data_IF_600918188518
#
_entry.id   IF_600918188518
#
_cell.length_a   1.000
_cell.length_b   1.000
_cell.length_c   1.000
_cell.angle_alpha   90.00
_cell.angle_beta   90.00
_cell.angle_gamma   90.00
#
_symmetry.space_group_name_H-M   'P 1'
#
loop_
_entity.id
_entity.type
_entity.pdbx_description
1 polymer ?
#
# COMPACT_ATOMS: atom_id res chain seq x y z
N UNK A 1 -18.75 13.70 -1.15
CA UNK A 1 -18.33 14.67 0.32
C UNK A 1 -16.58 14.33 0.35
N UNK A 2 -15.93 15.59 1.02
CA UNK A 2 -14.84 15.45 0.83
C UNK A 2 -13.30 14.10 0.52
N UNK A 3 -13.01 14.17 -0.10
CA UNK A 3 -11.62 12.91 -0.63
C UNK A 3 -10.53 13.01 -0.31
N UNK A 4 -10.16 12.11 0.29
CA UNK A 4 -9.07 12.49 0.71
C UNK A 4 -7.68 11.50 -0.03
N UNK A 5 -6.66 11.72 -0.26
CA UNK A 5 -5.47 10.48 -1.02
C UNK A 5 -5.06 10.04 0.06
N UNK A 6 -4.98 8.81 0.25
CA UNK A 6 -4.44 7.90 1.03
C UNK A 6 -2.69 7.21 0.48
N UNK A 7 -1.61 7.37 1.13
CA UNK A 7 -0.22 6.90 0.57
C UNK A 7 0.02 5.70 1.29
N UNK A 8 0.31 4.90 0.74
CA UNK A 8 1.16 3.62 1.33
C UNK A 8 2.21 2.54 0.48
N UNK A 9 2.65 1.70 1.00
CA UNK A 9 3.31 0.90 -0.01
C UNK A 9 3.90 0.23 0.80
N UNK A 10 4.36 -1.26 -0.44
CA UNK A 10 4.59 -2.49 -0.10
C UNK A 10 6.33 -2.45 0.48
N UNK A 11 6.24 -3.04 1.38
CA UNK A 11 7.64 -3.16 2.13
C UNK A 11 8.17 -4.91 1.92
N UNK A 12 8.81 -5.87 0.32
CA UNK A 12 9.76 -6.27 0.43
C UNK A 12 11.01 -6.31 1.31
N UNK A 13 11.11 -7.41 1.85
CA UNK A 13 12.93 -7.62 2.15
C UNK A 13 13.66 -7.97 1.23
N UNK A 14 14.36 -7.33 0.88
CA UNK A 14 16.06 -6.88 -0.30
C UNK A 14 16.01 -8.77 0.28
N UNK A 15 15.72 -9.85 -0.27
CA UNK A 15 16.71 -11.06 0.50
C UNK A 15 18.38 -10.63 0.25
N UNK A 16 18.67 -11.20 1.17
CA UNK A 16 20.18 -10.95 1.65
C UNK A 16 20.72 -12.25 1.27
N UNK A 17 21.24 -11.81 0.00
CA UNK A 17 22.07 -12.77 -0.88
C UNK A 17 23.55 -13.02 -0.11
N UNK A 18 23.42 -12.74 1.08
CA UNK A 18 24.37 -12.96 2.01
C UNK A 18 25.00 -13.95 2.42
N UNK A 19 26.22 -14.24 1.62
CA UNK A 19 27.15 -15.91 2.01
C UNK A 19 27.01 -16.18 3.78
N UNK A 20 27.33 -17.02 4.13
CA UNK A 20 27.55 -17.71 5.53
C UNK A 20 28.52 -16.42 6.39
N UNK A 21 29.56 -16.54 5.80
CA UNK A 21 30.44 -15.73 6.01
C UNK A 21 30.72 -14.51 6.51
N UNK A 22 29.38 -13.71 5.76
CA UNK A 22 28.77 -12.30 5.66
C UNK A 22 27.99 -12.45 6.72
N UNK A 23 26.90 -13.34 6.93
CA UNK A 23 25.76 -13.58 8.61
C UNK A 23 27.19 -13.37 9.66
N UNK A 24 28.13 -14.26 9.91
CA UNK A 24 28.99 -13.79 10.72
C UNK A 24 29.53 -12.93 10.89
N UNK A 25 30.07 -11.93 10.09
CA UNK A 25 30.34 -10.26 10.34
C UNK A 25 29.07 -9.75 10.48
N UNK A 26 28.05 -9.81 10.41
CA UNK A 26 26.80 -9.42 11.03
C UNK A 26 26.24 -9.69 12.47
N UNK A 27 26.70 -10.80 12.93
CA UNK A 27 26.51 -11.07 14.38
C UNK A 27 26.96 -10.03 15.44
N UNK A 28 25.94 -8.76 15.36
CA UNK A 28 26.19 -8.04 16.39
C UNK A 28 26.13 -6.67 16.06
N UNK A 29 25.44 -6.41 14.81
CA UNK A 29 24.64 -5.30 13.92
C UNK A 29 23.52 -5.80 13.35
N UNK A 30 22.44 -4.72 13.99
CA UNK A 30 21.20 -4.63 13.73
C UNK A 30 21.38 -4.04 12.25
N UNK A 31 21.54 -4.08 11.35
CA UNK A 31 21.64 -3.60 9.91
C UNK A 31 20.08 -4.19 9.78
N UNK A 32 19.06 -2.81 9.46
CA UNK A 32 18.46 -2.59 9.26
C UNK A 32 18.47 -3.05 7.77
N UNK A 33 17.36 -4.29 8.08
CA UNK A 33 17.33 -4.92 6.45
C UNK A 33 17.36 -3.90 5.19
N UNK A 34 17.65 -4.06 3.62
CA UNK A 34 17.32 -3.30 2.85
C UNK A 34 15.66 -3.39 2.67
N UNK A 35 14.81 -2.70 2.19
CA UNK A 35 13.55 -3.09 2.04
C UNK A 35 13.37 -2.68 0.64
N UNK A 36 13.08 -3.24 -0.50
CA UNK A 36 12.37 -3.01 -1.35
C UNK A 36 10.94 -1.82 -0.99
N UNK A 37 10.77 -0.60 -1.73
CA UNK A 37 8.91 0.14 -1.08
C UNK A 37 8.70 -0.04 -3.04
N UNK A 38 7.37 -0.13 -2.60
CA UNK A 38 6.78 -0.03 -3.58
C UNK A 38 5.56 1.00 -3.56
N UNK A 39 5.34 1.78 -4.10
CA UNK A 39 4.36 2.77 -3.00
C UNK A 39 2.95 2.79 -4.25
N UNK A 40 2.25 2.94 -3.47
CA UNK A 40 0.52 3.11 -4.13
C UNK A 40 -0.02 4.70 -3.29
N UNK A 41 -1.31 4.49 -4.40
CA UNK A 41 -1.99 5.95 -3.85
C UNK A 41 -3.18 5.00 -3.78
N UNK A 42 -4.48 5.83 -2.69
CA UNK A 42 -5.90 5.52 -2.66
C UNK A 42 -6.38 6.89 -2.64
N UNK A 43 -7.74 6.94 -3.64
CA UNK A 43 -8.83 7.92 -3.13
C UNK A 43 -10.20 7.16 -2.25
N UNK A 44 -9.86 7.76 -1.10
CA UNK A 44 -11.49 7.31 -0.22
C UNK A 44 -12.63 8.65 -0.26
N UNK A 45 -13.30 8.66 -0.22
CA UNK A 45 -14.31 9.58 0.96
C UNK A 45 -15.02 9.60 1.97
N UNK A 46 -14.85 10.72 2.89
CA UNK A 46 -15.03 10.42 4.22
C UNK A 46 -15.56 11.81 4.89
N UNK A 47 -15.97 12.41 5.68
CA UNK A 47 -16.62 13.58 6.47
C UNK A 47 -14.98 13.99 7.13
N UNK A 48 -14.04 13.36 7.19
CA UNK A 48 -12.96 13.26 8.16
C UNK A 48 -11.66 12.04 7.24
N UNK A 49 -10.51 12.98 7.88
CA UNK A 49 -9.55 12.04 8.05
C UNK A 49 -9.58 10.48 8.72
N UNK A 50 -9.85 10.97 9.86
CA UNK A 50 -10.60 9.54 10.47
C UNK A 50 -11.67 8.37 9.83
N UNK A 51 -12.22 8.94 8.95
CA UNK A 51 -13.89 8.32 8.22
C UNK A 51 -12.81 8.01 7.24
N UNK A 52 -12.25 8.42 6.70
CA UNK A 52 -11.47 8.15 5.32
C UNK A 52 -10.44 6.71 5.54
N UNK A 53 -9.79 7.03 6.62
CA UNK A 53 -8.81 5.81 6.65
C UNK A 53 -9.67 4.35 7.16
N UNK A 54 -10.57 4.72 8.11
CA UNK A 54 -11.78 3.75 8.57
C UNK A 54 -12.59 3.34 6.99
N UNK A 55 -12.84 4.04 6.15
CA UNK A 55 -12.86 3.54 4.57
C UNK A 55 -11.62 2.84 3.79
N UNK A 56 -10.83 3.13 3.68
CA UNK A 56 -9.77 2.56 3.48
C UNK A 56 -9.01 1.40 3.98
N UNK A 57 -9.26 1.32 5.20
CA UNK A 57 -9.05 0.07 5.68
C UNK A 57 -10.04 -1.09 5.43
N UNK A 58 -11.14 -0.66 5.28
CA UNK A 58 -12.47 -1.66 5.17
C UNK A 58 -12.21 -2.51 3.79
N UNK A 59 -11.28 -1.35 2.61
CA UNK A 59 -11.32 -2.46 1.23
C UNK A 59 -9.95 -3.29 1.36
N UNK A 60 -8.89 -2.47 1.90
CA UNK A 60 -7.75 -3.68 2.10
C UNK A 60 -7.65 -4.85 3.31
N UNK A 61 -8.45 -4.76 4.04
CA UNK A 61 -8.44 -5.50 5.55
C UNK A 61 -9.60 -5.64 5.77
N UNK A 62 -10.26 -6.89 5.12
CA UNK A 62 -11.52 -7.81 5.67
C UNK A 62 -11.50 -7.60 7.36
N UNK A 63 -10.51 -8.07 7.93
CA UNK A 63 -10.34 -8.11 9.76
C UNK A 63 -9.30 -7.57 9.81
N UNK A 64 -9.98 -6.47 10.71
CA UNK A 64 -9.17 -4.99 11.55
C UNK A 64 -8.42 -6.00 11.97
N UNK A 65 -8.50 -6.88 12.94
CA UNK A 65 -7.23 -7.07 14.09
C UNK A 65 -6.14 -7.41 13.65
N UNK A 66 -6.00 -7.52 12.10
CA UNK A 66 -4.94 -7.55 11.57
C UNK A 66 -4.04 -6.17 11.05
N UNK A 67 -4.74 -4.90 11.27
CA UNK A 67 -4.22 -3.70 11.32
C UNK A 67 -3.68 -3.46 12.74
N UNK A 68 -2.49 -3.44 12.77
CA UNK A 68 -1.14 -2.77 14.16
C UNK A 68 -0.56 -1.10 13.88
N UNK A 69 -0.97 -0.69 14.45
CA UNK A 69 -0.07 1.27 14.51
C UNK A 69 1.04 0.73 15.05
N UNK A 70 2.13 1.51 14.46
CA UNK A 70 3.77 1.13 15.50
C UNK A 70 4.18 2.15 16.09
N UNK A 71 4.65 2.29 17.11
CA UNK A 71 4.96 3.28 18.07
C UNK A 71 6.98 3.80 17.55
N UNK A 72 7.10 4.67 17.95
CA UNK A 72 8.61 5.01 18.01
C UNK A 72 9.74 3.87 17.88
N UNK A 73 9.33 3.13 18.85
CA UNK A 73 10.37 2.23 19.50
C UNK A 73 9.99 0.45 18.27
N UNK A 74 9.56 1.04 17.35
CA UNK A 74 9.02 -0.03 16.12
C UNK A 74 8.26 -1.17 16.95
N UNK A 75 7.53 -0.97 18.05
CA UNK A 75 6.92 -2.18 18.16
C UNK A 75 5.27 -1.84 17.84
N UNK A 76 4.42 -2.70 17.90
CA UNK A 76 3.14 -3.14 17.11
C UNK A 76 2.11 -3.06 17.94
N UNK A 77 1.06 -2.24 18.37
CA UNK A 77 -0.01 -1.98 18.97
C UNK A 77 -1.35 -2.37 18.38
N UNK A 78 -2.32 -3.16 18.65
CA UNK A 78 -3.53 -3.07 18.01
C UNK A 78 -4.66 -2.42 18.06
N UNK A 79 -5.77 -1.72 17.26
CA UNK A 79 -6.41 -1.08 17.27
C UNK A 79 -7.54 -2.02 18.04
N UNK A 80 -8.03 -0.67 19.07
CA UNK A 80 -9.59 -0.70 19.86
C UNK A 80 -10.96 -1.22 19.27
N UNK A 81 -11.15 -0.10 17.96
CA UNK A 81 -12.28 0.37 17.26
C UNK A 81 -11.91 1.48 15.97
N UNK A 82 -13.08 2.41 15.62
CA UNK A 82 -12.90 3.14 14.88
C UNK A 82 -12.60 4.22 14.95
N UNK A 83 -12.60 4.82 16.26
CA UNK A 83 -12.35 6.07 16.84
C UNK A 83 -10.70 6.22 17.22
N UNK A 84 -9.93 5.09 17.08
CA UNK A 84 -8.32 5.06 17.62
C UNK A 84 -7.36 5.11 16.08
N UNK A 85 -8.13 5.59 14.72
CA UNK A 85 -7.17 5.91 13.73
C UNK A 85 -6.77 7.12 14.08
N UNK A 86 -5.45 7.34 14.03
CA UNK A 86 -4.91 8.52 13.79
C UNK A 86 -4.07 8.60 12.81
N UNK A 87 -4.12 9.73 12.18
CA UNK A 87 -3.51 9.99 10.46
C UNK A 87 -1.86 10.18 10.87
N UNK A 88 -1.93 10.80 12.25
CA UNK A 88 -0.14 11.02 12.42
C UNK A 88 0.42 9.90 12.77
N UNK A 89 -0.32 8.64 12.85
CA UNK A 89 0.79 7.14 12.90
C UNK A 89 0.75 6.54 12.20
N UNK A 90 1.77 5.57 11.81
CA UNK A 90 1.97 4.85 10.95
C UNK A 90 1.26 3.32 10.82
N UNK A 91 0.83 3.15 9.90
CA UNK A 91 0.01 1.68 10.72
C UNK A 91 0.40 0.49 9.97
N UNK A 92 0.64 -0.95 9.66
CA UNK A 92 1.36 -1.82 9.36
C UNK A 92 0.12 -2.90 9.38
N UNK A 93 -0.16 -3.45 8.00
CA UNK A 93 -1.00 -4.60 7.94
C UNK A 93 -0.17 -5.74 6.64
N UNK A 94 -1.21 -7.19 6.28
CA UNK A 94 -0.34 -7.76 5.36
C UNK A 94 -2.02 -8.05 4.35
N UNK A 95 -1.55 -7.78 2.88
CA UNK A 95 -2.74 -7.52 2.29
C UNK A 95 -1.92 -8.59 0.74
N UNK A 96 -2.82 -9.97 0.48
CA UNK A 96 -2.34 -10.92 -0.47
C UNK A 96 -0.92 -11.65 -0.11
N UNK A 97 -0.46 -11.60 0.94
CA UNK A 97 0.89 -11.85 1.72
C UNK A 97 1.94 -10.80 1.56
N UNK A 98 1.33 -9.94 1.06
CA UNK A 98 2.48 -8.72 0.91
C UNK A 98 2.32 -7.44 2.36
N UNK A 99 3.28 -7.52 2.78
CA UNK A 99 3.77 -6.17 3.91
C UNK A 99 3.20 -5.29 3.33
N UNK A 100 2.30 -4.56 4.14
CA UNK A 100 1.30 -3.37 3.89
C UNK A 100 2.14 -1.98 4.73
N UNK A 101 2.68 -1.06 4.55
CA UNK A 101 3.00 0.35 5.72
C UNK A 101 1.95 1.57 5.19
N UNK A 102 1.02 2.29 6.11
CA UNK A 102 0.56 3.33 5.67
C UNK A 102 1.73 4.49 6.02
N UNK A 103 1.73 5.37 5.10
CA UNK A 103 2.78 6.56 4.90
C UNK A 103 2.24 8.03 5.07
N UNK A 104 0.94 8.39 4.61
CA UNK A 104 -0.29 9.20 5.35
C UNK A 104 -1.40 9.50 4.34
N UNK A 105 -2.58 10.49 4.75
CA UNK A 105 -3.03 10.93 4.24
C UNK A 105 -3.05 12.22 4.11
N UNK A 106 -3.70 12.86 2.80
CA UNK A 106 -4.27 14.60 2.52
C UNK A 106 -5.53 14.32 2.11
N UNK A 107 -5.91 15.70 2.15
CA UNK A 107 -7.18 16.26 1.72
C UNK A 107 -6.94 16.25 0.36
N UNK A 108 -7.60 15.44 -0.94
CA UNK A 108 -7.52 15.64 -2.33
C UNK A 108 -8.15 16.88 -2.94
N UNK A 109 -7.33 17.75 -3.47
CA UNK A 109 -7.98 19.23 -4.14
C UNK A 109 -8.79 18.18 -5.51
N UNK A 110 -9.90 19.04 -5.43
CA UNK A 110 -10.54 18.39 -6.59
C UNK A 110 -10.13 19.34 -7.98
N UNK A 111 -9.51 17.93 -8.96
CA UNK A 111 -9.16 18.92 -10.05
C UNK A 111 -7.69 18.64 -9.82
N UNK A 112 -6.80 17.94 -8.83
CA UNK A 112 -5.11 17.86 -8.72
C UNK A 112 -5.03 16.29 -9.55
N UNK A 113 -4.47 16.35 -10.56
CA UNK A 113 -4.09 14.91 -11.03
C UNK A 113 -2.13 14.67 -10.70
N UNK A 114 -2.02 13.96 -10.83
CA UNK A 114 -0.88 13.17 -10.53
C UNK A 114 -0.29 12.67 -11.90
N UNK A 115 0.90 13.30 -12.16
CA UNK A 115 1.64 12.99 -13.61
C UNK A 115 2.20 11.35 -13.33
N UNK A 116 1.76 10.37 -14.00
CA UNK A 116 2.45 9.07 -14.00
C UNK A 116 3.81 8.53 -14.79
N UNK A 117 4.24 10.18 -15.07
CA UNK A 117 6.12 9.99 -15.50
C UNK A 117 6.73 10.43 -15.09
N UNK A 118 6.76 11.32 -14.08
CA UNK A 118 7.33 12.05 -13.15
C UNK A 118 6.91 12.44 -11.98
N UNK A 119 6.10 11.99 -11.37
CA UNK A 119 5.61 12.31 -10.02
C UNK A 119 5.13 13.62 -9.69
N UNK A 120 4.74 14.74 -11.24
CA UNK A 120 4.49 15.75 -10.91
C UNK A 120 3.15 16.16 -10.62
N UNK A 121 2.73 16.66 -9.29
CA UNK A 121 1.27 17.52 -9.35
C UNK A 121 1.10 18.58 -10.44
N UNK A 122 -0.47 18.29 -10.99
CA UNK A 122 -0.75 19.65 -11.64
C UNK A 122 -2.17 19.81 -11.21
N UNK A 123 -2.60 21.11 -11.14
CA UNK A 123 -4.47 21.15 -11.11
C UNK A 123 -5.11 21.39 -12.47
N UNK A 124 -5.32 20.69 -12.81
CA UNK A 124 -6.94 20.59 -13.96
C UNK A 124 -8.25 20.91 -13.64
N UNK A 125 -9.32 20.92 -14.38
CA UNK A 125 -10.70 20.83 -14.69
C UNK A 125 -11.53 19.75 -13.86
N UNK A 126 -12.18 19.75 -12.45
CA UNK A 126 -12.34 18.67 -11.87
C UNK A 126 -13.04 17.46 -13.04
N UNK A 127 -13.24 18.12 -13.54
CA UNK A 127 -14.04 16.68 -15.06
C UNK A 127 -13.12 15.75 -15.57
N UNK A 128 -11.85 16.88 -15.86
CA UNK A 128 -10.30 16.12 -17.16
C UNK A 128 -10.14 15.89 -15.50
N UNK A 129 -9.85 15.46 -14.65
CA UNK A 129 -8.91 15.06 -13.48
C UNK A 129 -9.45 13.21 -13.46
N UNK A 130 -11.26 13.81 -13.45
CA UNK A 130 -11.78 12.52 -13.11
C UNK A 130 -11.76 11.26 -14.26
N UNK A 131 -11.87 12.39 -15.74
CA UNK A 131 -11.39 11.66 -16.93
C UNK A 131 -10.39 10.53 -17.08
N UNK A 132 -9.01 11.63 -16.50
CA UNK A 132 -7.68 11.16 -15.92
C UNK A 132 -7.50 10.06 -15.60
N UNK A 133 -8.16 9.81 -14.16
CA UNK A 133 -8.49 8.78 -13.60
C UNK A 133 -9.17 7.51 -13.93
N UNK A 134 -9.91 7.99 -14.18
CA UNK A 134 -10.68 6.78 -15.01
C UNK A 134 -9.66 6.05 -15.80
N UNK A 135 -9.01 6.64 -17.03
CA UNK A 135 -8.23 6.20 -17.90
C UNK A 135 -7.17 5.62 -17.35
N UNK A 136 -6.15 5.82 -16.15
CA UNK A 136 -4.80 5.95 -15.81
C UNK A 136 -5.02 4.41 -14.67
N UNK A 137 -6.27 4.79 -13.81
CA UNK A 137 -6.36 3.75 -12.79
C UNK A 137 -6.76 2.57 -13.26
N UNK A 138 -7.53 2.33 -14.15
CA UNK A 138 -8.06 1.29 -15.05
C UNK A 138 -6.87 0.80 -15.40
N UNK A 139 -6.12 0.40 -16.10
CA UNK A 139 -5.04 0.07 -16.89
C UNK A 139 -4.37 -0.52 -15.32
N UNK A 140 -4.11 -0.45 -14.73
CA UNK A 140 -3.59 -1.09 -13.11
C UNK A 140 -4.24 -2.22 -13.06
N UNK A 141 -5.48 -2.45 -13.53
CA UNK A 141 -6.19 -3.51 -12.95
C UNK A 141 -6.48 -5.02 -14.00
N UNK A 142 -5.72 -4.51 -14.94
CA UNK A 142 -6.10 -5.73 -15.95
C UNK A 142 -4.96 -6.34 -16.41
N UNK A 143 -3.37 -6.19 -15.04
CA UNK A 143 -2.72 -7.31 -15.72
C UNK A 143 -2.64 -8.88 -15.19
N UNK A 144 -3.97 -8.80 -15.17
CA UNK A 144 -4.65 -10.19 -14.37
C UNK A 144 -4.94 -11.16 -15.47
N UNK A 145 -4.88 -10.74 -17.01
CA UNK A 145 -5.35 -11.74 -17.77
C UNK A 145 -4.58 -11.93 -19.32
N UNK A 146 -4.12 -13.37 -19.41
CA UNK A 146 -3.32 -13.90 -20.57
C UNK A 146 -1.92 -14.72 -19.93
N UNK A 147 -2.96 -15.92 -19.93
CA UNK A 147 -2.28 -17.28 -20.90
C UNK A 147 -0.77 -17.72 -20.98
N UNK A 148 -0.96 -18.86 -20.55
CA UNK A 148 -0.41 -20.08 -21.86
C UNK A 148 0.01 -21.38 -21.24
N UNK A 149 -0.25 -22.41 -21.53
CA UNK A 149 -0.69 -23.54 -23.13
C UNK A 149 -0.53 -24.75 -22.32
N UNK A 150 -1.09 -25.50 -23.18
CA UNK A 150 -1.79 -26.79 -23.31
C UNK A 150 -0.46 -27.96 -23.33
N UNK A 151 -0.33 -28.82 -22.28
CA UNK A 151 0.51 -30.14 -22.73
C UNK A 151 0.16 -31.24 -22.11
N UNK A 152 -0.67 -31.88 -22.20
CA UNK A 152 -1.13 -33.06 -22.00
C UNK A 152 0.55 -34.33 -22.13
N UNK A 153 -0.12 -35.47 -21.22
CA UNK A 153 -0.01 -36.81 -21.70
C UNK A 153 0.19 -37.75 -20.25
N UNK A 154 -1.28 -38.73 -20.67
CA UNK A 154 -0.77 -39.79 -19.66
C UNK A 154 -0.06 -40.34 -18.70
N UNK A 155 -0.76 -41.06 -17.54
CA UNK A 155 -0.32 -42.00 -16.96
C UNK A 155 -1.57 -43.05 -15.81
N UNK A 156 -2.27 -43.74 -16.02
CA UNK A 156 -3.05 -44.96 -14.78
C UNK A 156 -2.81 -44.74 -13.39
N UNK A 157 -4.07 -44.96 -13.22
CA UNK A 157 -4.44 -45.88 -11.89
C UNK A 157 -5.71 -46.14 -11.42
#
# INVERSE_FOLDING_TARGET
>A
MPTYRVYYAEREPVEATATPSERLARLGRTDKAELKETEWEDEVEGDSQVEALDAFFRNHVPDRTRVQWVDDEGRGHSLGGTEDFDPDKTYVWVENDRPMEFQGIDEATPGMVTCPLCNGHGEVEEALAAEFHEVWDEEESEDEEGEDDESRADVQG
#
